data_IF_040128125115
#
_entry.id   IF_040128125115
#
_cell.length_a   1.000
_cell.length_b   1.000
_cell.length_c   1.000
_cell.angle_alpha   90.00
_cell.angle_beta   90.00
_cell.angle_gamma   90.00
#
_symmetry.space_group_name_H-M   'P 1'
#
loop_
_entity.id
_entity.type
_entity.pdbx_description
1 polymer ?
#
# COMPACT_ATOMS: atom_id res chain seq x y z
N UNK A 1 16.24 3.81 22.44
CA UNK A 1 17.06 4.18 21.06
C UNK A 1 15.64 4.30 19.58
N UNK A 2 15.09 2.75 19.13
CA UNK A 2 14.29 3.47 18.11
C UNK A 2 12.93 3.95 18.64
N UNK A 3 12.09 4.88 18.02
CA UNK A 3 10.77 5.21 17.92
C UNK A 3 9.87 4.88 17.01
N UNK A 4 10.14 4.22 16.37
CA UNK A 4 9.05 3.72 15.36
C UNK A 4 9.66 2.13 14.64
N UNK A 5 8.75 1.47 14.44
CA UNK A 5 9.23 -0.25 13.98
C UNK A 5 8.35 -0.02 12.61
N UNK A 6 8.86 -1.03 11.58
CA UNK A 6 8.58 -1.32 10.19
C UNK A 6 8.10 -2.98 10.00
N UNK A 7 6.89 -3.25 9.97
CA UNK A 7 6.20 -4.39 10.20
C UNK A 7 6.39 -4.85 8.55
N UNK A 8 6.79 -6.08 7.67
CA UNK A 8 6.46 -6.62 6.88
C UNK A 8 5.20 -7.86 7.27
N UNK A 9 4.49 -7.82 6.38
CA UNK A 9 3.41 -8.87 6.15
C UNK A 9 2.30 -8.61 7.47
N UNK A 10 0.86 -8.18 7.04
CA UNK A 10 -0.19 -7.94 7.86
C UNK A 10 -1.20 -9.26 7.35
N UNK A 11 -1.13 -10.80 8.04
CA UNK A 11 -2.40 -11.74 8.00
C UNK A 11 -3.44 -10.85 8.36
N UNK A 12 -4.59 -10.96 7.25
CA UNK A 12 -5.96 -9.65 7.69
C UNK A 12 -6.46 -11.22 8.76
N UNK A 13 -6.00 -12.02 8.94
CA UNK A 13 -6.73 -12.98 10.03
C UNK A 13 -6.79 -13.35 11.56
N UNK A 14 -5.38 -12.25 11.22
CA UNK A 14 -4.46 -12.07 12.88
C UNK A 14 -5.28 -11.04 13.47
N UNK A 15 -5.51 -10.74 14.79
CA UNK A 15 -5.93 -10.01 15.37
C UNK A 15 -4.47 -8.92 15.95
N UNK A 16 -4.11 -7.67 15.68
CA UNK A 16 -3.18 -6.86 15.59
C UNK A 16 -3.44 -5.94 16.97
N UNK A 17 -4.29 -6.07 17.54
CA UNK A 17 -4.66 -5.25 18.53
C UNK A 17 -3.37 -5.44 19.94
N UNK A 18 -3.11 -5.88 20.18
CA UNK A 18 -1.98 -6.83 21.34
C UNK A 18 -0.82 -5.91 20.89
N UNK A 19 -0.56 -6.22 20.18
CA UNK A 19 0.87 -5.63 19.47
C UNK A 19 1.04 -4.42 19.41
N UNK A 20 -0.08 -3.46 18.94
CA UNK A 20 -0.12 -2.07 18.61
C UNK A 20 -0.65 -1.58 19.66
N UNK A 21 -0.97 -1.90 21.27
CA UNK A 21 -1.67 -1.37 22.37
C UNK A 21 -0.20 -1.39 22.64
N UNK A 22 0.81 -2.99 22.75
CA UNK A 22 2.13 -2.53 23.58
C UNK A 22 3.00 -1.65 23.11
N UNK A 23 2.72 -1.23 21.73
CA UNK A 23 3.72 -0.29 20.74
C UNK A 23 3.77 0.72 21.29
N UNK A 24 2.23 1.40 21.21
CA UNK A 24 1.62 2.71 21.62
C UNK A 24 2.13 2.87 23.52
N UNK A 25 1.97 2.21 24.01
CA UNK A 25 2.99 2.14 25.58
C UNK A 25 4.04 2.38 25.86
N UNK A 26 4.92 1.31 24.85
CA UNK A 26 6.20 1.86 24.70
C UNK A 26 6.76 3.60 23.99
N UNK A 27 5.27 3.87 23.13
CA UNK A 27 5.88 5.43 22.74
C UNK A 27 6.17 4.87 21.28
N UNK A 28 6.00 3.82 20.54
CA UNK A 28 6.87 4.02 19.30
C UNK A 28 5.71 4.03 18.75
N UNK A 29 5.91 4.54 17.48
CA UNK A 29 4.93 4.10 15.59
C UNK A 29 5.65 3.17 15.29
N UNK A 30 3.90 2.87 14.41
CA UNK A 30 4.26 1.15 13.71
C UNK A 30 3.89 2.01 12.40
N UNK A 31 4.80 1.67 11.72
CA UNK A 31 5.05 1.39 9.89
C UNK A 31 4.54 -0.06 9.55
N UNK A 32 3.31 -0.05 8.58
CA UNK A 32 2.95 -1.53 8.40
C UNK A 32 2.84 -1.61 6.70
N UNK A 33 3.37 -2.64 6.08
CA UNK A 33 3.11 -3.15 4.84
C UNK A 33 1.75 -3.47 4.70
N UNK A 34 1.12 -3.55 3.56
CA UNK A 34 0.15 -4.75 2.89
C UNK A 34 1.35 -6.05 2.43
N UNK A 35 0.87 -6.66 3.07
CA UNK A 35 1.12 -8.36 2.52
C UNK A 35 1.27 -8.62 1.26
N UNK A 36 2.85 -9.24 0.49
CA UNK A 36 2.86 -9.49 -0.94
C UNK A 36 1.33 -10.24 -1.43
N UNK A 37 1.08 -11.20 -0.51
CA UNK A 37 0.17 -11.97 -0.54
C UNK A 37 -1.16 -11.88 -1.67
N UNK A 38 -1.56 -10.40 -1.49
CA UNK A 38 -2.70 -10.29 -2.17
C UNK A 38 -2.64 -10.00 -3.51
N UNK A 39 -1.06 -9.19 -3.87
CA UNK A 39 -0.49 -8.90 -5.03
C UNK A 39 -0.14 -9.84 -6.29
N UNK A 40 0.38 -11.37 -5.25
CA UNK A 40 1.12 -12.29 -5.86
C UNK A 40 1.43 -13.41 -5.62
N UNK A 41 0.63 -13.94 -4.22
CA UNK A 41 1.13 -15.40 -4.05
C UNK A 41 -1.17 -15.73 -3.79
N UNK A 42 -2.04 -15.17 -3.16
CA UNK A 42 -3.05 -15.73 -3.64
C UNK A 42 -3.56 -16.08 -4.63
N UNK A 43 -4.45 -17.41 -4.83
CA UNK A 43 -4.96 -17.84 -6.16
C UNK A 43 -5.72 -16.07 -6.69
N UNK A 44 -5.62 -16.03 -7.71
CA UNK A 44 -6.46 -14.85 -8.72
C UNK A 44 -6.06 -13.32 -7.96
N UNK A 45 -4.54 -13.14 -7.33
CA UNK A 45 -3.89 -12.20 -6.88
C UNK A 45 -3.75 -11.25 -8.29
N UNK A 46 -3.49 -9.81 -7.88
CA UNK A 46 -2.89 -8.71 -8.76
C UNK A 46 -2.68 -9.08 -9.92
N UNK A 47 -1.67 -9.57 -9.97
CA UNK A 47 -0.85 -10.37 -11.28
C UNK A 47 -1.72 -10.98 -12.23
N UNK A 48 -2.64 -11.97 -11.72
CA UNK A 48 -3.84 -12.19 -12.86
C UNK A 48 -4.68 -11.59 -13.11
N UNK A 49 -5.05 -10.45 -12.49
CA UNK A 49 -5.91 -8.85 -12.87
C UNK A 49 -5.16 -7.96 -13.66
N UNK A 50 -4.34 -8.26 -14.51
CA UNK A 50 -3.53 -7.55 -15.39
C UNK A 50 -3.41 -5.81 -14.38
N UNK A 51 -2.53 -6.29 -13.06
CA UNK A 51 -2.02 -5.23 -12.45
C UNK A 51 -3.37 -4.35 -12.64
N UNK A 52 -4.77 -5.02 -11.95
CA UNK A 52 -5.87 -3.92 -11.28
C UNK A 52 -5.80 -5.03 -9.71
N UNK A 53 -5.60 -4.18 -9.10
CA UNK A 53 -5.13 -5.23 -7.63
C UNK A 53 -6.19 -4.15 -6.96
N UNK A 54 -7.10 -3.75 -7.06
CA UNK A 54 -8.35 -2.57 -6.71
C UNK A 54 -8.88 -3.68 -5.79
N UNK A 55 -9.51 -5.12 -6.09
CA UNK A 55 -10.15 -5.83 -5.27
C UNK A 55 -9.57 -6.71 -3.82
N UNK A 56 -8.40 -7.03 -4.02
CA UNK A 56 -7.71 -7.90 -3.59
C UNK A 56 -6.65 -7.35 -2.60
N UNK A 57 -6.51 -5.91 -2.94
CA UNK A 57 -5.68 -4.97 -2.02
C UNK A 57 -7.04 -4.43 -0.70
N UNK A 58 -8.54 -3.95 -1.71
CA UNK A 58 -9.73 -4.09 -0.69
C UNK A 58 -9.58 -4.88 0.52
N UNK A 59 -9.97 -6.16 -0.09
CA UNK A 59 -10.33 -7.09 1.11
C UNK A 59 -9.38 -7.54 1.98
N UNK A 60 -7.90 -7.69 1.62
CA UNK A 60 -7.06 -7.57 2.62
C UNK A 60 -6.83 -6.54 3.58
N UNK A 61 -6.73 -5.29 2.90
CA UNK A 61 -6.69 -4.14 4.13
C UNK A 61 -8.13 -4.27 4.63
N UNK A 62 -9.27 -4.47 4.59
CA UNK A 62 -10.67 -4.28 5.13
C UNK A 62 -10.41 -5.42 6.42
N UNK A 63 -9.79 -6.56 5.76
CA UNK A 63 -9.29 -7.23 6.70
C UNK A 63 -8.52 -7.26 8.24
N UNK A 64 -7.40 -6.11 7.69
CA UNK A 64 -6.90 -5.45 8.90
C UNK A 64 -7.06 -4.88 9.49
N UNK A 65 -8.15 -3.60 8.92
CA UNK A 65 -9.02 -2.49 9.39
C UNK A 65 -9.74 -3.20 10.56
N UNK A 66 -10.80 -3.95 10.28
CA UNK A 66 -10.94 -5.30 11.52
C UNK A 66 -10.52 -5.69 12.08
N UNK A 67 -9.25 -6.47 11.93
CA UNK A 67 -8.40 -7.06 12.84
C UNK A 67 -7.51 -6.14 13.51
N UNK A 68 -7.53 -4.98 14.25
CA UNK A 68 -7.23 -4.20 14.69
C UNK A 68 -6.43 -3.14 14.53
N UNK A 69 -5.97 -2.53 13.20
CA UNK A 69 -5.57 -1.33 12.63
C UNK A 69 -6.65 -0.32 12.99
N UNK A 70 -8.62 -0.44 13.30
CA UNK A 70 -9.17 0.52 13.76
C UNK A 70 -9.42 -0.29 15.27
N UNK A 71 -9.81 0.75 15.63
CA UNK A 71 -10.07 1.12 17.18
C UNK A 71 -11.72 0.69 17.29
N UNK A 72 -12.62 0.22 18.31
CA UNK A 72 -14.04 -0.04 18.34
C UNK A 72 -15.06 1.84 18.10
N UNK A 73 -14.04 2.50 18.27
CA UNK A 73 -15.00 4.25 17.73
C UNK A 73 -14.56 4.20 15.70
N UNK A 74 -14.11 3.32 15.75
CA UNK A 74 -13.55 3.52 13.77
C UNK A 74 -12.74 4.26 13.57
N UNK A 75 -11.67 4.47 14.65
CA UNK A 75 -10.27 5.63 14.26
C UNK A 75 -9.66 4.64 14.22
N UNK A 76 -8.30 4.71 13.49
CA UNK A 76 -7.23 4.25 13.50
C UNK A 76 -6.17 3.99 15.31
N UNK A 77 -5.27 2.91 15.03
CA UNK A 77 -5.15 3.01 16.39
C UNK A 77 -3.73 3.91 16.57
N UNK A 78 -3.87 4.79 17.44
CA UNK A 78 -2.95 5.64 17.97
C UNK A 78 -1.23 5.45 17.42
N UNK A 79 -0.66 4.04 17.48
CA UNK A 79 0.41 3.51 17.18
C UNK A 79 0.54 3.28 15.91
N UNK A 80 -0.06 3.70 14.60
CA UNK A 80 -0.14 3.56 13.47
C UNK A 80 0.30 5.18 12.75
N UNK A 81 0.86 5.26 12.30
CA UNK A 81 1.64 6.00 11.65
C UNK A 81 1.15 6.09 10.03
N UNK A 82 2.11 5.46 9.41
CA UNK A 82 1.75 5.31 8.24
C UNK A 82 1.54 3.32 7.36
N UNK A 83 1.21 3.58 6.35
CA UNK A 83 0.35 2.19 5.77
C UNK A 83 1.11 1.75 3.96
N UNK A 84 2.45 1.17 3.83
CA UNK A 84 3.21 1.19 3.03
C UNK A 84 2.03 0.57 1.84
N UNK A 85 1.67 0.74 0.96
CA UNK A 85 0.15 0.33 -0.14
C UNK A 85 1.22 -1.26 -0.43
N UNK A 86 2.46 -0.82 -1.30
CA UNK A 86 3.15 -2.25 -1.88
C UNK A 86 4.83 -1.82 -1.43
N UNK A 87 5.63 -2.79 -1.13
CA UNK A 87 7.10 -2.52 -1.15
C UNK A 87 7.65 -2.99 -2.36
N UNK A 88 8.78 -2.00 -2.78
CA UNK A 88 9.06 -2.43 -3.79
C UNK A 88 8.47 -2.75 -5.02
N UNK A 89 7.45 -2.26 -6.07
CA UNK A 89 6.50 -2.98 -6.61
C UNK A 89 7.34 -3.15 -8.24
N UNK A 90 8.48 -2.07 -8.45
CA UNK A 90 9.65 -2.12 -9.47
C UNK A 90 10.58 -3.47 -9.01
N UNK A 91 10.54 -4.16 -7.90
CA UNK A 91 10.91 -5.40 -8.39
C UNK A 91 10.22 -6.58 -8.58
N UNK A 92 9.10 -6.28 -8.34
CA UNK A 92 7.57 -7.54 -8.29
C UNK A 92 6.76 -7.19 -9.07
N UNK A 93 6.15 -6.55 -9.87
CA UNK A 93 4.91 -6.10 -10.25
C UNK A 93 4.56 -5.64 -11.59
N UNK A 94 5.20 -5.52 -12.55
CA UNK A 94 6.60 -6.86 -13.34
C UNK A 94 7.62 -6.74 -13.11
N UNK A 95 7.99 -5.84 -12.21
CA UNK A 95 9.37 -4.89 -12.45
C UNK A 95 9.58 -3.92 -12.93
N UNK A 96 10.91 -3.04 -12.80
CA UNK A 96 11.22 -1.67 -13.56
C UNK A 96 11.33 -1.84 -15.12
N UNK A 97 10.89 -3.02 -15.49
CA UNK A 97 11.07 -2.75 -17.18
C UNK A 97 9.35 -2.25 -17.76
N UNK A 98 8.65 -2.35 -16.67
CA UNK A 98 7.43 -2.29 -16.78
C UNK A 98 6.47 -0.95 -16.12
N UNK A 99 7.14 -0.15 -15.98
CA UNK A 99 6.38 1.04 -15.22
C UNK A 99 5.16 1.18 -15.16
N UNK A 100 4.77 1.47 -16.36
CA UNK A 100 2.37 1.35 -16.57
C UNK A 100 2.43 0.63 -15.81
N UNK A 101 2.96 -0.96 -15.69
CA UNK A 101 2.19 -1.84 -14.89
C UNK A 101 2.06 -2.15 -13.64
N UNK A 102 2.95 -1.46 -12.75
CA UNK A 102 3.31 -1.82 -11.67
C UNK A 102 3.34 -0.15 -11.15
N UNK A 103 3.23 0.70 -11.65
CA UNK A 103 2.56 1.87 -11.10
C UNK A 103 0.58 1.66 -11.55
N UNK A 104 0.05 1.09 -12.28
CA UNK A 104 -1.17 0.93 -12.42
C UNK A 104 -1.59 -0.33 -10.83
N UNK A 105 -0.79 -1.06 -10.50
CA UNK A 105 -0.84 -1.63 -9.40
C UNK A 105 -0.81 -0.60 -8.33
N UNK A 106 -0.20 0.51 -8.17
CA UNK A 106 -0.19 1.19 -7.16
C UNK A 106 -1.08 1.80 -6.98
N UNK A 107 -1.68 2.67 -8.03
CA UNK A 107 -3.05 3.32 -7.97
C UNK A 107 -3.80 2.70 -7.79
N UNK A 108 -3.92 1.41 -8.10
CA UNK A 108 -5.45 0.34 -8.14
C UNK A 108 -5.57 0.11 -6.20
N UNK A 109 -4.18 -0.34 -5.45
CA UNK A 109 -3.98 -0.67 -4.63
C UNK A 109 -4.13 0.02 -3.18
N UNK A 110 -4.14 1.85 -3.86
CA UNK A 110 -4.32 2.88 -2.79
C UNK A 110 -5.73 3.18 -3.42
N UNK A 111 -6.39 2.66 -4.30
CA UNK A 111 -8.37 3.26 -4.53
C UNK A 111 -8.76 2.25 -3.83
N UNK A 112 -8.35 0.87 -3.83
CA UNK A 112 -8.68 -0.52 -2.93
C UNK A 112 -8.58 -0.22 -1.49
N UNK A 113 -7.63 0.42 -0.98
CA UNK A 113 -7.50 0.78 0.28
C UNK A 113 -8.62 2.05 0.84
N UNK A 114 -8.76 2.64 0.09
CA UNK A 114 -9.75 3.87 0.29
C UNK A 114 -11.23 3.51 0.20
N UNK A 115 -11.39 2.29 -0.74
CA UNK A 115 -12.64 2.31 -0.71
C UNK A 115 -12.76 1.09 0.37
N UNK A 116 -11.48 0.54 1.13
CA UNK A 116 -11.56 -0.87 2.37
C UNK A 116 -12.00 0.49 3.85
N UNK A 117 -11.74 1.81 3.82
CA UNK A 117 -11.75 2.77 4.54
C UNK A 117 -13.21 3.17 4.80
N UNK A 118 -13.62 3.06 3.40
CA UNK A 118 -15.51 3.77 3.47
C UNK A 118 -15.82 2.93 3.80
N UNK A 119 -15.64 1.35 3.06
CA UNK A 119 -16.73 0.22 3.90
C UNK A 119 -16.13 -0.21 5.00
N UNK A 120 -15.40 0.22 5.89
CA UNK A 120 -15.43 0.38 7.33
C UNK A 120 -16.00 1.43 7.91
N UNK A 121 -16.48 2.58 7.06
CA UNK A 121 -17.08 3.43 7.91
C UNK A 121 -15.83 4.65 8.98
N UNK A 122 -14.44 4.48 8.28
CA UNK A 122 -12.96 5.20 9.41
C UNK A 122 -13.37 6.40 9.30
N UNK A 123 -13.35 6.96 10.36
CA UNK A 123 -13.15 8.30 10.91
C UNK A 123 -12.16 9.04 11.38
N UNK A 124 -11.95 10.14 11.42
CA UNK A 124 -10.73 10.64 12.54
C UNK A 124 -9.23 10.89 11.74
N UNK A 125 -8.05 10.92 12.61
CA UNK A 125 -7.31 10.72 11.81
C UNK A 125 -6.48 9.77 11.13
N UNK A 126 -6.19 9.90 9.67
CA UNK A 126 -6.10 9.10 8.70
C UNK A 126 -4.98 9.02 8.64
N UNK A 127 -4.02 7.61 8.79
CA UNK A 127 -2.40 7.43 8.54
C UNK A 127 -2.09 7.72 6.67
N UNK A 128 -0.47 7.81 6.95
CA UNK A 128 -0.67 8.10 5.39
C UNK A 128 0.09 7.01 4.73
N UNK A 129 -0.57 6.62 3.81
CA UNK A 129 0.04 5.33 2.38
C UNK A 129 1.25 6.31 1.51
N UNK A 130 1.75 5.41 1.70
CA UNK A 130 3.06 5.34 0.62
C UNK A 130 3.46 4.57 -0.19
N UNK A 131 3.96 4.52 -1.23
CA UNK A 131 4.49 3.22 -1.80
C UNK A 131 6.76 3.34 -1.81
N UNK A 132 6.74 2.42 -0.98
CA UNK A 132 8.41 2.43 -1.45
C UNK A 132 8.91 1.88 -2.41
N UNK A 133 10.00 2.45 -3.07
CA UNK A 133 10.52 2.45 -4.49
C UNK A 133 11.83 2.02 -4.22
N UNK A 134 12.71 1.04 -5.00
CA UNK A 134 14.36 1.16 -4.50
C UNK A 134 14.68 1.96 -5.16
N UNK A 135 15.90 2.70 -4.71
CA UNK A 135 17.16 3.43 -5.38
C UNK A 135 17.32 2.82 -6.96
N UNK A 136 16.88 2.30 -7.37
CA UNK A 136 17.00 1.74 -9.15
C UNK A 136 16.73 2.52 -9.79
N UNK A 137 17.14 3.00 -11.02
CA UNK A 137 17.12 3.81 -12.21
C UNK A 137 15.96 2.91 -13.16
N UNK A 138 14.70 3.70 -13.35
CA UNK A 138 14.39 3.00 -14.68
C UNK A 138 14.42 3.57 -15.99
N UNK A 139 15.16 3.61 -16.53
CA UNK A 139 15.03 3.63 -17.83
C UNK A 139 13.84 3.65 -18.94
N UNK A 140 13.03 3.26 -18.81
CA UNK A 140 11.60 3.20 -19.31
C UNK A 140 10.34 4.10 -18.99
N UNK A 141 11.00 4.93 -17.51
CA UNK A 141 10.37 5.97 -17.11
C UNK A 141 9.99 7.44 -18.23
N UNK A 142 8.75 7.93 -18.34
CA UNK A 142 8.15 8.90 -19.14
C UNK A 142 9.06 10.04 -18.65
N UNK A 143 9.87 10.27 -17.46
CA UNK A 143 11.06 11.29 -17.01
C UNK A 143 12.04 10.79 -16.27
N UNK A 144 12.97 10.98 -16.07
CA UNK A 144 14.53 11.10 -15.17
C UNK A 144 14.82 9.91 -15.20
N UNK A 145 14.96 9.24 -16.43
CA UNK A 145 15.43 7.51 -17.19
C UNK A 145 16.42 7.39 -16.63
N UNK A 146 17.53 8.51 -16.29
CA UNK A 146 18.82 8.15 -15.70
C UNK A 146 18.83 8.38 -14.32
N UNK A 147 17.48 9.24 -13.43
CA UNK A 147 18.42 9.36 -12.15
C UNK A 147 17.85 8.60 -11.28
N UNK A 148 18.06 8.25 -10.06
CA UNK A 148 17.15 6.71 -9.10
C UNK A 148 16.65 7.29 -8.89
N UNK A 149 14.97 6.55 -8.18
CA UNK A 149 14.02 6.20 -8.30
C UNK A 149 12.82 7.47 -8.36
N UNK A 150 13.36 8.51 -9.45
CA UNK A 150 13.00 9.69 -9.27
C UNK A 150 12.21 9.53 -10.31
N UNK A 151 12.29 8.78 -11.86
CA UNK A 151 11.05 8.07 -12.75
C UNK A 151 10.43 7.74 -12.19
N UNK A 152 10.36 6.61 -11.09
CA UNK A 152 9.04 5.76 -10.49
C UNK A 152 8.43 6.83 -9.97
N UNK A 153 8.72 8.08 -8.89
CA UNK A 153 8.15 8.76 -8.01
C UNK A 153 7.63 9.63 -8.89
N UNK A 154 8.32 9.95 -10.24
CA UNK A 154 7.04 11.19 -10.83
C UNK A 154 6.26 10.22 -11.84
N UNK A 155 6.04 9.13 -12.22
CA UNK A 155 4.83 8.18 -12.78
C UNK A 155 4.32 7.87 -12.15
N UNK A 156 4.21 7.70 -10.53
CA UNK A 156 3.13 7.79 -9.42
C UNK A 156 2.34 8.58 -9.56
N UNK A 157 3.17 9.90 -9.24
CA UNK A 157 2.21 11.23 -9.55
C UNK A 157 1.76 11.90 -10.52
N UNK A 158 1.94 11.45 -11.62
CA UNK A 158 1.07 11.31 -12.93
C UNK A 158 0.24 10.29 -13.20
N UNK A 159 0.22 9.08 -12.39
CA UNK A 159 -0.91 8.25 -12.17
C UNK A 159 -2.01 8.63 -11.55
N UNK A 160 -1.38 9.01 -10.42
CA UNK A 160 -2.58 10.02 -9.30
C UNK A 160 -3.45 10.93 -9.80
N UNK A 161 -2.71 11.81 -10.94
CA UNK A 161 -3.52 12.73 -11.52
C UNK A 161 -4.37 12.33 -12.95
N UNK A 162 -3.81 11.39 -13.78
CA UNK A 162 -4.27 10.79 -14.62
C UNK A 162 -4.35 9.31 -14.94
N UNK A 163 -5.08 8.79 -13.76
CA UNK A 163 -5.24 7.20 -13.78
C UNK A 163 -5.56 6.90 -15.34
N UNK A 164 -6.26 7.09 -16.37
CA UNK A 164 -6.97 6.57 -17.51
C UNK A 164 -5.44 6.29 -18.60
N UNK A 165 -4.52 7.14 -18.38
CA UNK A 165 -3.33 6.90 -18.98
C UNK A 165 -2.58 5.42 -18.85
N UNK A 166 -2.71 5.26 -17.30
CA UNK A 166 -2.32 3.69 -17.16
C UNK A 166 -3.42 2.62 -16.68
N UNK A 167 -4.39 2.94 -17.57
CA UNK A 167 -5.59 1.76 -17.82
C UNK A 167 -6.19 1.77 -16.92
N UNK A 168 -6.59 3.01 -16.12
CA UNK A 168 -7.19 2.72 -15.06
C UNK A 168 -8.08 3.76 -14.63
N UNK A 169 -9.65 3.29 -14.10
CA UNK A 169 -10.73 4.07 -13.63
C UNK A 169 -10.46 3.81 -12.05
N UNK A 170 -10.68 4.87 -11.34
CA UNK A 170 -11.12 4.57 -9.79
C UNK A 170 -12.13 4.68 -9.23
N UNK A 171 -13.08 3.78 -8.47
CA UNK A 171 -14.44 3.67 -7.79
C UNK A 171 -14.74 4.54 -6.71
#
# INVERSE_FOLDING_TARGET
GANTVRLYGNNPANDHHSFLDEAHALGLGVVVGISDYPYTQMPGNCMSTQQNCYQQVKESYLGNLRGGFLQENRTYHPALRQVIVINEPDLKAPGIASPRLFIRAIISAIDGMLGAEKAANVTGALPNFTATFSFGVCSECSAFATVPSLGQMWQLRDAMLNPKAYNYTPH
#
